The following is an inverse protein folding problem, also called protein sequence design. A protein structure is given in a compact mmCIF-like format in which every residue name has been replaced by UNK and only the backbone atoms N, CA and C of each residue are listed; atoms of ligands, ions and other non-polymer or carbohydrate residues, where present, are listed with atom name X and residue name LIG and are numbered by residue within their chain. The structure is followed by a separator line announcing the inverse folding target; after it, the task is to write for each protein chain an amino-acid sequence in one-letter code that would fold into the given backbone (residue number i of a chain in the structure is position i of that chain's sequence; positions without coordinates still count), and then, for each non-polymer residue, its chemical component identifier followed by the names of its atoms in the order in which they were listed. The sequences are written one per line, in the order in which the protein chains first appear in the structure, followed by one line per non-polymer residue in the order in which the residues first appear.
data_IF_738515539882
#
_entry.id   IF_738515539882
#
_cell.length_a   1.000
_cell.length_b   1.000
_cell.length_c   1.000
_cell.angle_alpha   90.00
_cell.angle_beta   90.00
_cell.angle_gamma   90.00
#
_symmetry.space_group_name_H-M   'P 1'
#
loop_
_entity.id
_entity.type
_entity.pdbx_description
1 polymer ?
#
# COMPACT_ATOMS: atom_id res chain seq x y z
N UNK A 1 34.22 -55.85 -9.70
CA UNK A 1 33.15 -55.93 -8.84
C UNK A 1 33.12 -54.62 -7.61
N UNK A 2 34.82 -54.72 -6.81
CA UNK A 2 34.65 -53.57 -5.55
C UNK A 2 34.61 -51.95 -6.16
N UNK A 3 35.57 -52.01 -7.22
CA UNK A 3 35.46 -50.37 -7.87
C UNK A 3 33.90 -49.79 -7.96
N UNK A 4 33.08 -50.79 -8.50
CA UNK A 4 31.95 -50.21 -9.15
C UNK A 4 30.86 -49.65 -8.03
N UNK A 5 31.18 -50.61 -6.89
CA UNK A 5 30.73 -50.02 -5.57
C UNK A 5 30.53 -48.84 -5.23
N UNK A 6 32.17 -48.45 -5.02
CA UNK A 6 32.86 -47.19 -4.51
C UNK A 6 32.32 -45.71 -5.21
N UNK A 7 32.28 -46.17 -6.67
CA UNK A 7 31.84 -45.01 -7.90
C UNK A 7 30.53 -44.73 -7.19
N UNK A 8 29.26 -45.83 -7.21
CA UNK A 8 28.34 -45.41 -6.65
C UNK A 8 27.89 -45.08 -5.15
N UNK A 9 28.74 -45.37 -4.33
CA UNK A 9 28.68 -44.78 -2.53
C UNK A 9 29.12 -43.35 -2.90
N UNK A 10 30.13 -42.58 -3.52
CA UNK A 10 30.36 -41.47 -3.87
C UNK A 10 29.30 -41.00 -4.81
N UNK A 11 28.86 -40.86 -5.62
CA UNK A 11 27.53 -40.29 -6.71
C UNK A 11 26.37 -40.13 -5.61
N UNK A 12 26.30 -41.50 -5.03
CA UNK A 12 24.88 -41.16 -4.15
C UNK A 12 25.35 -40.11 -2.53
N UNK A 13 26.79 -39.94 -2.42
CA UNK A 13 26.83 -38.73 -1.31
C UNK A 13 27.13 -37.55 -1.87
N UNK A 14 27.37 -37.15 -3.39
CA UNK A 14 27.52 -36.22 -3.14
C UNK A 14 25.95 -35.44 -3.79
N UNK A 15 24.98 -36.56 -4.23
CA UNK A 15 23.82 -36.14 -4.54
C UNK A 15 23.22 -35.97 -3.50
N UNK A 16 23.06 -36.62 -2.06
CA UNK A 16 22.65 -36.53 -0.87
C UNK A 16 23.17 -35.05 -0.42
N UNK A 17 24.67 -34.34 -0.43
CA UNK A 17 25.05 -33.01 -0.28
C UNK A 17 24.52 -32.44 -0.97
N UNK A 18 23.56 -32.45 -2.20
CA UNK A 18 22.59 -31.34 -3.01
C UNK A 18 21.44 -31.21 -2.63
N UNK A 19 20.81 -32.20 -1.62
CA UNK A 19 19.84 -31.55 -1.30
C UNK A 19 19.44 -31.72 -0.07
N UNK A 20 20.29 -31.27 0.53
CA UNK A 20 20.49 -30.52 2.08
C UNK A 20 21.33 -29.20 1.95
N UNK A 21 21.49 -28.31 0.74
CA UNK A 21 20.88 -27.08 0.61
C UNK A 21 20.46 -26.32 0.93
N UNK A 22 19.74 -25.57 1.84
CA UNK A 22 18.68 -24.87 2.17
C UNK A 22 18.88 -24.01 0.70
N UNK A 23 17.24 -23.34 0.02
CA UNK A 23 17.60 -22.57 -1.02
C UNK A 23 17.73 -20.87 -0.27
N UNK A 24 19.13 -20.38 -0.53
CA UNK A 24 19.71 -19.43 -0.25
C UNK A 24 18.93 -18.20 -0.92
N UNK A 25 18.17 -17.66 -0.40
CA UNK A 25 17.30 -16.36 -0.97
C UNK A 25 18.56 -15.07 -0.92
N UNK A 26 18.52 -14.52 -1.94
CA UNK A 26 19.69 -13.28 -2.13
C UNK A 26 18.74 -12.12 -1.29
N UNK A 27 19.04 -12.05 -0.30
CA UNK A 27 18.47 -10.30 0.75
C UNK A 27 19.74 -9.78 0.41
N UNK A 28 19.19 -8.53 -0.28
CA UNK A 28 19.96 -7.11 -0.23
C UNK A 28 20.35 -6.55 0.91
N UNK A 29 21.27 -7.07 1.86
CA UNK A 29 21.25 -5.94 3.38
C UNK A 29 22.22 -4.72 3.04
N UNK A 30 21.78 -3.13 3.47
CA UNK A 30 22.40 -2.26 3.91
C UNK A 30 22.22 -2.20 5.14
N UNK A 31 24.04 -2.67 5.84
CA UNK A 31 23.92 -2.65 7.34
C UNK A 31 24.02 -1.29 7.74
N UNK A 32 23.37 -0.81 9.32
CA UNK A 32 23.44 0.80 10.23
C UNK A 32 24.96 0.91 9.45
N UNK A 33 25.13 2.71 9.47
CA UNK A 33 26.09 3.47 9.21
C UNK A 33 26.76 2.80 7.71
N UNK A 34 26.30 1.84 6.77
CA UNK A 34 26.85 1.94 5.76
C UNK A 34 25.89 3.06 4.61
N UNK A 35 26.87 3.34 3.05
CA UNK A 35 25.52 3.53 2.50
C UNK A 35 26.04 2.91 0.81
N UNK A 36 25.01 3.11 0.48
CA UNK A 36 25.23 1.75 -1.28
C UNK A 36 24.62 3.04 -2.11
N UNK A 37 25.11 3.08 -3.15
CA UNK A 37 24.34 3.68 -4.39
C UNK A 37 24.29 2.75 -5.80
N UNK A 38 23.11 2.38 -6.21
CA UNK A 38 23.14 1.66 -7.41
C UNK A 38 23.95 3.05 -8.66
N UNK A 39 24.00 2.85 -9.67
CA UNK A 39 24.37 3.16 -10.83
C UNK A 39 23.27 3.79 -11.24
N UNK A 40 22.70 5.08 -12.18
CA UNK A 40 22.08 5.36 -13.08
C UNK A 40 21.54 4.45 -14.00
N UNK A 41 20.24 4.49 -14.17
CA UNK A 41 19.30 3.57 -15.37
C UNK A 41 19.65 2.14 -15.25
N UNK A 42 19.97 1.81 -14.68
CA UNK A 42 20.89 0.11 -14.01
C UNK A 42 19.46 -0.45 -13.54
N UNK A 43 19.08 -1.98 -13.78
CA UNK A 43 18.49 -3.23 -13.23
C UNK A 43 19.10 -3.76 -12.19
N UNK A 44 18.64 -4.08 -11.36
CA UNK A 44 19.03 -5.06 -9.83
C UNK A 44 17.65 -5.79 -9.35
N UNK A 45 17.93 -7.00 -10.06
CA UNK A 45 17.04 -7.82 -9.09
C UNK A 45 17.78 -8.92 -8.16
N UNK A 46 16.31 -8.81 -7.28
CA UNK A 46 16.78 -9.60 -6.23
C UNK A 46 16.23 -10.79 -5.96
N UNK A 47 15.49 -11.87 -7.51
CA UNK A 47 15.52 -12.81 -7.30
C UNK A 47 14.45 -13.28 -6.68
N UNK A 48 13.46 -12.68 -5.92
CA UNK A 48 12.32 -12.49 -4.54
C UNK A 48 12.95 -13.13 -3.44
N UNK A 49 14.24 -11.75 -3.04
CA UNK A 49 14.88 -11.69 -1.65
C UNK A 49 14.50 -10.66 -1.06
N UNK A 50 14.77 -10.39 0.10
CA UNK A 50 14.62 -9.40 0.97
C UNK A 50 15.30 -7.68 0.79
N UNK A 51 15.13 -7.13 0.24
CA UNK A 51 15.78 -5.82 0.62
C UNK A 51 15.47 -4.82 2.02
N UNK A 52 16.73 -5.20 2.66
CA UNK A 52 16.83 -4.73 4.47
C UNK A 52 17.57 -3.66 4.18
N UNK A 53 17.19 -2.24 4.71
CA UNK A 53 17.61 -1.00 4.76
C UNK A 53 17.97 -0.80 6.00
N UNK A 54 18.71 -0.61 6.50
CA UNK A 54 19.82 -0.46 7.91
C UNK A 54 20.17 0.46 7.84
N UNK A 55 20.82 1.28 6.75
CA UNK A 55 21.78 2.48 6.05
C UNK A 55 20.97 2.82 5.66
N UNK A 56 22.01 3.74 4.42
CA UNK A 56 21.56 4.28 3.36
C UNK A 56 21.50 3.60 2.17
N UNK A 57 20.62 3.81 1.38
CA UNK A 57 20.53 2.78 -0.35
C UNK A 57 20.04 4.54 -1.09
N UNK A 58 20.60 4.68 -2.06
CA UNK A 58 20.03 5.66 -3.35
C UNK A 58 19.88 4.62 -4.50
N UNK A 59 18.61 4.85 -5.16
CA UNK A 59 18.44 4.68 -6.44
C UNK A 59 18.96 5.17 -7.51
N UNK A 60 19.09 6.30 -8.03
CA UNK A 60 19.65 6.92 -8.89
C UNK A 60 18.90 6.96 -10.16
N UNK A 61 17.41 6.57 -10.13
CA UNK A 61 16.87 5.83 -11.26
C UNK A 61 17.15 4.77 -11.78
N UNK A 62 17.84 4.01 -10.81
CA UNK A 62 17.87 2.42 -10.85
C UNK A 62 16.38 2.06 -10.45
N UNK A 63 15.87 0.76 -11.39
CA UNK A 63 15.40 -0.17 -11.24
C UNK A 63 15.61 -1.04 -10.35
N UNK A 64 14.76 -1.60 -9.38
CA UNK A 64 15.14 -2.43 -8.16
C UNK A 64 13.84 -3.74 -8.45
N UNK A 65 14.27 -4.56 -8.76
CA UNK A 65 12.84 -5.47 -9.34
C UNK A 65 13.04 -6.96 -8.32
N UNK A 66 11.91 -7.43 -8.64
CA UNK A 66 11.81 -8.90 -7.72
C UNK A 66 11.71 -9.08 -6.16
N UNK A 67 11.11 -7.90 -5.22
CA UNK A 67 11.83 -7.84 -4.63
C UNK A 67 10.67 -8.43 -3.70
N UNK A 68 10.70 -9.48 -2.83
CA UNK A 68 9.81 -10.14 -1.83
C UNK A 68 9.66 -9.19 -0.77
N UNK A 69 9.95 -8.52 -0.01
CA UNK A 69 9.71 -7.97 1.26
C UNK A 69 11.08 -6.50 1.19
N UNK A 70 10.20 -5.76 1.51
CA UNK A 70 10.98 -4.22 1.62
C UNK A 70 11.08 -3.75 3.10
N UNK A 71 11.85 -3.98 3.94
CA UNK A 71 12.09 -3.03 5.03
C UNK A 71 13.17 -1.83 5.49
N UNK A 72 12.27 -0.93 5.87
CA UNK A 72 13.46 -0.03 6.39
C UNK A 72 13.53 0.49 7.68
N UNK A 73 14.40 0.25 7.84
CA UNK A 73 14.55 -0.06 9.64
C UNK A 73 14.71 1.73 10.31
N UNK A 74 14.65 1.94 11.53
CA UNK A 74 14.53 2.89 12.20
C UNK A 74 15.76 3.62 11.80
N UNK A 75 16.92 3.47 11.33
CA UNK A 75 17.90 4.40 10.90
C UNK A 75 18.12 4.77 9.56
N UNK A 76 17.53 3.54 9.20
CA UNK A 76 17.29 3.54 7.21
C UNK A 76 17.03 4.59 6.54
N UNK A 77 17.80 5.04 5.48
CA UNK A 77 17.13 6.17 4.98
C UNK A 77 17.39 5.58 3.17
N UNK A 78 15.96 5.47 2.56
CA UNK A 78 15.85 4.99 1.24
C UNK A 78 15.67 6.07 0.52
N UNK A 79 16.10 6.32 -0.67
CA UNK A 79 16.24 7.35 -1.78
C UNK A 79 16.15 6.75 -3.25
N UNK A 80 14.18 6.82 -3.27
CA UNK A 80 14.11 6.23 -4.44
C UNK A 80 14.71 6.90 -5.66
N UNK A 81 15.12 8.43 -5.67
CA UNK A 81 14.96 9.83 -6.98
C UNK A 81 13.68 9.20 -7.92
N UNK A 82 14.23 9.14 -9.26
CA UNK A 82 13.26 8.83 -10.26
C UNK A 82 13.34 7.17 -10.45
N UNK A 83 13.76 6.65 -9.50
CA UNK A 83 13.58 4.81 -10.00
C UNK A 83 12.30 4.05 -9.89
N UNK A 84 12.25 3.11 -9.59
CA UNK A 84 11.33 2.06 -9.66
C UNK A 84 11.73 0.92 -8.51
N UNK A 85 10.92 0.75 -7.44
CA UNK A 85 11.00 -0.54 -6.56
C UNK A 85 9.69 -1.53 -7.01
N UNK A 86 10.20 -2.48 -7.49
CA UNK A 86 8.92 -3.75 -7.56
C UNK A 86 8.99 -4.66 -6.71
N UNK A 87 8.13 -5.07 -5.71
CA UNK A 87 7.82 -5.99 -4.81
C UNK A 87 6.62 -6.81 -5.06
N UNK A 88 6.76 -8.00 -4.81
CA UNK A 88 5.69 -8.17 -4.12
C UNK A 88 4.76 -9.28 -2.77
N UNK A 89 5.70 -8.45 -1.55
CA UNK A 89 4.98 -9.10 -0.30
C UNK A 89 5.33 -7.82 0.36
N UNK A 90 5.17 -7.71 1.87
CA UNK A 90 5.44 -6.72 2.69
C UNK A 90 6.12 -5.23 2.56
N UNK A 91 5.90 -4.23 2.86
CA UNK A 91 6.18 -2.64 2.82
C UNK A 91 6.34 -2.48 4.54
N UNK A 92 7.80 -2.44 5.02
CA UNK A 92 7.61 -1.78 6.34
C UNK A 92 9.00 -0.67 6.29
N UNK A 93 7.98 0.72 6.77
CA UNK A 93 9.00 1.43 6.75
C UNK A 93 9.24 2.06 8.02
N UNK A 94 10.19 1.78 8.86
CA UNK A 94 10.17 2.42 10.66
C UNK A 94 11.27 3.55 10.23
N UNK A 95 12.07 3.73 8.89
CA UNK A 95 13.18 5.09 9.04
C UNK A 95 12.49 5.75 8.02
N UNK A 96 13.42 6.18 6.99
CA UNK A 96 13.21 7.75 6.32
C UNK A 96 13.18 7.04 4.86
N UNK A 97 11.56 6.82 4.30
CA UNK A 97 11.26 6.45 2.66
C UNK A 97 11.64 8.34 1.74
N UNK A 98 12.19 8.54 1.22
CA UNK A 98 12.63 9.82 0.06
C UNK A 98 11.85 9.37 -1.23
N UNK A 99 10.86 9.36 -1.84
CA UNK A 99 9.98 8.99 -3.01
C UNK A 99 11.03 9.69 -3.81
N UNK A 100 11.30 10.71 -3.96
CA UNK A 100 12.17 11.34 -5.03
C UNK A 100 10.69 11.60 -5.95
N UNK A 101 10.34 11.38 -7.42
CA UNK A 101 9.46 11.32 -8.64
C UNK A 101 9.22 9.93 -8.76
N UNK A 102 10.20 8.73 -7.96
CA UNK A 102 10.26 7.47 -8.22
C UNK A 102 9.13 6.70 -8.17
N UNK A 103 8.95 5.34 -8.28
CA UNK A 103 7.25 4.48 -8.63
C UNK A 103 7.62 3.28 -7.66
N UNK A 104 6.76 2.92 -6.99
CA UNK A 104 6.69 1.76 -6.26
C UNK A 104 5.91 1.34 -6.62
N UNK A 105 5.76 -0.01 -6.97
CA UNK A 105 5.25 -1.22 -7.94
C UNK A 105 5.17 -2.68 -6.99
N UNK A 106 3.62 -3.20 -6.63
CA UNK A 106 3.49 -4.11 -5.92
C UNK A 106 2.42 -5.06 -6.58
N UNK A 107 3.47 -6.12 -7.43
CA UNK A 107 2.75 -6.91 -8.46
C UNK A 107 2.59 -8.68 -7.45
N UNK A 108 2.56 -9.51 -8.57
CA UNK A 108 2.47 -10.75 -8.49
C UNK A 108 3.97 -11.52 -9.13
N UNK A 109 4.82 -10.74 -9.21
CA UNK A 109 6.14 -11.12 -10.25
C UNK A 109 6.99 -12.47 -8.83
N UNK A 110 7.01 -12.37 -7.37
CA UNK A 110 7.78 -13.13 -6.81
C UNK A 110 6.32 -14.06 -5.32
N UNK A 111 5.36 -13.46 -5.25
CA UNK A 111 4.55 -13.92 -4.62
C UNK A 111 2.94 -13.69 -4.65
N UNK A 112 1.75 -14.15 -4.53
CA UNK A 112 0.32 -13.87 -4.60
C UNK A 112 0.10 -14.00 -3.55
N UNK A 113 0.61 -13.63 -2.16
CA UNK A 113 -0.15 -13.62 -0.56
C UNK A 113 -0.05 -12.57 -0.67
N UNK A 114 -0.76 -12.29 0.26
CA UNK A 114 -0.95 -10.95 1.08
C UNK A 114 -0.05 -10.06 1.75
N UNK A 115 -0.53 -8.85 0.98
CA UNK A 115 0.50 -7.61 1.32
C UNK A 115 0.09 -6.71 2.57
N UNK A 116 1.07 -6.84 3.51
CA UNK A 116 0.85 -5.45 4.69
C UNK A 116 1.75 -4.44 4.25
N UNK A 117 1.49 -3.57 4.43
CA UNK A 117 1.89 -2.22 4.87
C UNK A 117 2.03 -1.59 6.39
N UNK A 118 3.54 -1.26 7.25
CA UNK A 118 3.91 -0.95 8.23
C UNK A 118 4.35 0.09 7.93
N UNK A 119 4.37 1.58 9.23
CA UNK A 119 4.91 2.36 8.96
C UNK A 119 4.36 3.28 8.16
N UNK A 120 4.92 4.49 8.35
CA UNK A 120 4.36 5.76 7.99
C UNK A 120 5.25 5.98 6.76
N UNK A 121 4.51 6.17 5.12
CA UNK A 121 5.08 6.29 3.66
C UNK A 121 4.14 7.36 3.26
N UNK A 122 5.56 7.98 2.62
CA UNK A 122 4.81 8.80 1.37
C UNK A 122 5.59 8.66 -0.04
N UNK A 123 4.51 7.97 -0.78
CA UNK A 123 4.50 7.70 -2.18
C UNK A 123 4.13 9.20 -3.12
N UNK A 124 5.39 8.78 -4.18
CA UNK A 124 4.98 9.80 -5.45
C UNK A 124 3.92 9.17 -6.39
N UNK A 125 4.53 7.71 -6.95
CA UNK A 125 3.71 7.14 -7.42
C UNK A 125 3.52 5.58 -6.62
N UNK A 126 2.53 4.75 -6.56
CA UNK A 126 2.45 3.70 -5.85
C UNK A 126 1.30 3.12 -7.06
N UNK A 127 2.18 1.53 -7.69
CA UNK A 127 0.75 1.58 -8.58
C UNK A 127 1.02 0.11 -7.58
N UNK A 128 -0.48 -0.67 -7.54
CA UNK A 128 -0.86 -2.31 -6.77
C UNK A 128 -1.82 -2.94 -8.04
N UNK A 129 -0.64 -3.94 -8.61
CA UNK A 129 -1.91 -4.57 -9.28
C UNK A 129 -1.91 -5.58 -8.76
N UNK A 130 -2.81 -6.40 -8.81
CA UNK A 130 -3.31 -7.56 -8.16
C UNK A 130 -3.79 -8.99 -9.36
N UNK A 131 -3.21 -9.82 -9.58
CA UNK A 131 -3.96 -10.93 -10.22
C UNK A 131 -4.59 -11.91 -9.78
N UNK A 132 -4.33 -12.07 -8.86
CA UNK A 132 -4.47 -13.46 -7.18
C UNK A 132 -5.54 -13.20 -6.40
N UNK A 133 -6.19 -12.08 -6.60
CA UNK A 133 -7.17 -11.59 -5.42
C UNK A 133 -6.99 -11.91 -3.97
N UNK A 134 -5.82 -10.81 -3.61
CA UNK A 134 -4.64 -10.57 -2.57
C UNK A 134 -5.56 -9.77 -1.54
N UNK A 135 -5.16 -9.72 -0.66
CA UNK A 135 -5.62 -8.56 0.36
C UNK A 135 -4.43 -7.98 0.81
N UNK A 136 -4.57 -6.58 0.60
CA UNK A 136 -3.89 -5.86 0.74
C UNK A 136 -4.07 -4.79 2.05
N UNK A 137 -3.52 -4.81 3.43
CA UNK A 137 -3.89 -4.47 4.68
C UNK A 137 -2.62 -3.39 5.00
N UNK A 138 -3.53 -2.33 4.86
CA UNK A 138 -3.00 -1.14 5.05
C UNK A 138 -3.28 -0.41 6.79
N UNK A 139 -2.39 0.30 7.11
CA UNK A 139 -1.78 0.99 8.24
C UNK A 139 -3.13 1.74 8.89
N UNK A 140 -3.33 1.88 9.83
CA UNK A 140 -4.28 2.38 10.87
C UNK A 140 -3.79 3.89 10.30
N UNK A 141 -5.38 4.60 10.51
CA UNK A 141 -4.67 6.20 10.65
C UNK A 141 -4.41 6.09 9.18
N UNK A 142 -3.32 7.52 9.15
CA UNK A 142 -3.29 8.46 7.77
C UNK A 142 -1.94 8.29 7.80
N UNK A 143 -1.15 6.52 7.69
CA UNK A 143 0.13 6.68 7.60
C UNK A 143 0.25 6.08 6.44
N UNK A 144 -0.04 6.24 5.21
CA UNK A 144 0.04 6.13 3.39
C UNK A 144 -0.24 7.33 3.10
N UNK A 145 0.70 8.34 2.11
CA UNK A 145 0.16 9.32 1.45
C UNK A 145 1.23 9.31 0.12
N UNK A 146 0.13 9.39 -1.59
CA UNK A 146 0.34 9.34 -2.67
C UNK A 146 0.31 10.89 -3.40
N UNK A 147 1.56 11.40 -3.76
CA UNK A 147 1.36 12.69 -4.05
C UNK A 147 1.28 12.43 -5.36
N UNK A 148 1.27 11.64 -6.35
CA UNK A 148 1.58 11.67 -7.58
C UNK A 148 -0.33 10.59 -8.49
N UNK A 149 0.92 9.80 -9.11
CA UNK A 149 -0.38 8.75 -9.25
C UNK A 149 -0.59 7.29 -8.14
N UNK A 150 -2.05 7.34 -7.72
CA UNK A 150 -2.32 5.98 -7.00
C UNK A 150 -2.83 4.83 -8.25
N UNK A 151 -2.41 3.79 -8.37
CA UNK A 151 -3.03 3.19 -9.47
C UNK A 151 -3.24 1.48 -8.87
N UNK A 152 -4.48 0.96 -8.34
CA UNK A 152 -4.91 0.13 -7.86
C UNK A 152 -5.80 -0.51 -8.87
N UNK A 153 -5.53 -2.10 -9.26
CA UNK A 153 -5.56 -3.04 -10.31
C UNK A 153 -6.02 -4.31 -9.78
N UNK A 154 -7.02 -5.11 -9.84
CA UNK A 154 -7.26 -5.90 -9.61
C UNK A 154 -7.82 -7.31 -10.88
N UNK A 155 -8.92 -8.47 -10.90
CA UNK A 155 -8.66 -8.88 -11.93
C UNK A 155 -10.33 -8.69 -11.74
N UNK A 156 -10.59 -8.64 -13.13
CA UNK A 156 -12.46 -8.31 -13.78
C UNK A 156 -13.45 -10.13 -12.68
N UNK A 157 -12.56 -11.29 -12.44
CA UNK A 157 -12.73 -12.17 -11.78
C UNK A 157 -12.56 -12.17 -10.10
N UNK A 158 -11.33 -11.72 -9.69
CA UNK A 158 -10.83 -11.56 -8.71
C UNK A 158 -10.50 -10.28 -8.63
N UNK A 159 -11.50 -9.29 -8.18
CA UNK A 159 -11.13 -7.65 -7.64
C UNK A 159 -10.03 -7.86 -5.76
N UNK A 160 -9.33 -6.95 -6.17
CA UNK A 160 -8.30 -6.29 -5.34
C UNK A 160 -9.03 -6.16 -4.32
N UNK A 161 -8.63 -6.63 -3.15
CA UNK A 161 -9.24 -5.88 -1.41
C UNK A 161 -8.30 -5.10 -0.77
N UNK A 162 -8.90 -4.17 -0.31
CA UNK A 162 -8.05 -3.38 0.60
C UNK A 162 -8.77 -3.58 2.02
N UNK A 163 -7.49 -3.76 2.81
CA UNK A 163 -8.89 -3.74 4.77
C UNK A 163 -7.47 -3.09 5.07
N UNK A 164 -8.13 -2.68 6.29
CA UNK A 164 -7.32 -2.62 7.61
C UNK A 164 -6.69 -3.27 8.48
N UNK A 165 -5.44 -3.08 8.73
CA UNK A 165 -4.61 -3.97 9.16
C UNK A 165 -5.08 -4.42 11.12
N UNK A 166 -5.89 -3.62 11.48
CA UNK A 166 -6.35 -3.74 12.81
C UNK A 166 -8.15 -3.47 13.26
N UNK A 167 -8.63 -3.52 12.15
CA UNK A 167 -9.81 -3.31 11.87
C UNK A 167 -10.56 -1.36 12.18
N UNK A 168 -9.56 -1.01 12.40
CA UNK A 168 -9.46 0.44 12.73
C UNK A 168 -9.46 1.24 11.24
N UNK A 169 -9.89 2.89 11.71
CA UNK A 169 -9.68 3.39 9.90
C UNK A 169 -8.52 3.32 9.44
N UNK A 170 -8.62 2.84 7.84
CA UNK A 170 -7.13 3.27 7.04
C UNK A 170 -7.47 3.86 6.18
N UNK A 171 -6.56 5.09 6.08
CA UNK A 171 -6.60 5.78 4.95
C UNK A 171 -5.30 6.12 4.25
N UNK A 172 -5.90 6.03 2.51
CA UNK A 172 -4.37 6.89 2.00
C UNK A 172 -5.46 8.30 1.51
N UNK A 173 -3.98 9.33 2.08
CA UNK A 173 -4.05 10.47 1.54
C UNK A 173 -3.51 10.54 -0.42
N UNK A 174 -4.61 11.85 -0.40
CA UNK A 174 -3.88 11.95 -1.68
C UNK A 174 -3.18 13.62 -1.91
N UNK A 175 -2.08 13.95 -2.87
CA UNK A 175 -1.70 15.06 -2.66
C UNK A 175 -2.42 16.28 -3.46
N UNK A 176 -2.10 17.51 -4.09
CA UNK A 176 -3.26 18.07 -4.03
C UNK A 176 -3.71 17.84 -5.71
N UNK A 177 -2.18 17.33 -6.39
CA UNK A 177 -2.79 17.16 -7.75
C UNK A 177 -3.27 15.15 -8.25
N UNK A 178 -3.17 14.76 -7.14
CA UNK A 178 -2.85 13.12 -7.11
C UNK A 178 -4.07 12.54 -8.11
N UNK A 179 -3.52 11.47 -8.95
CA UNK A 179 -4.45 10.88 -9.28
C UNK A 179 -4.67 9.73 -8.87
N UNK A 180 -6.02 8.98 -9.67
CA UNK A 180 -6.70 7.42 -8.92
C UNK A 180 -7.34 7.05 -10.18
N UNK A 181 -6.72 5.96 -10.18
CA UNK A 181 -6.57 5.12 -11.22
C UNK A 181 -7.31 3.53 -10.44
N UNK A 182 -8.76 3.09 -10.61
CA UNK A 182 -9.17 1.77 -9.80
C UNK A 182 -10.02 1.45 -10.90
N UNK A 183 -9.61 0.03 -10.98
CA UNK A 183 -10.26 -0.95 -11.87
C UNK A 183 -10.20 -2.35 -11.10
N UNK A 184 -11.69 -2.86 -10.89
CA UNK A 184 -11.52 -4.44 -10.64
C UNK A 184 -10.91 -3.92 -8.72
N UNK A 185 -11.57 -3.05 -8.25
CA UNK A 185 -10.81 -2.62 -6.75
C UNK A 185 -12.02 -2.98 -5.69
N UNK A 186 -12.10 -3.90 -4.34
CA UNK A 186 -12.41 -3.62 -3.33
C UNK A 186 -12.51 -2.98 -2.38
N UNK A 187 -13.03 -1.94 -1.29
CA UNK A 187 -12.37 -1.31 -0.40
C UNK A 187 -13.42 -1.77 0.73
N UNK A 188 -12.74 -2.06 1.99
CA UNK A 188 -13.54 -2.30 3.01
C UNK A 188 -14.38 -0.92 3.24
N UNK A 189 -15.75 -1.25 4.74
CA UNK A 189 -16.03 -0.10 5.16
C UNK A 189 -15.23 0.55 5.84
N UNK A 190 -14.21 0.36 6.17
CA UNK A 190 -13.02 1.35 7.25
C UNK A 190 -11.94 2.06 6.46
N UNK A 191 -11.86 1.48 5.15
CA UNK A 191 -10.81 2.00 4.08
C UNK A 191 -11.29 3.16 3.58
N UNK A 192 -10.28 3.81 3.14
CA UNK A 192 -11.04 5.24 2.38
C UNK A 192 -9.49 5.60 1.76
N UNK A 193 -9.75 6.64 0.63
CA UNK A 193 -8.90 6.93 -0.48
C UNK A 193 -9.18 8.78 -0.38
N UNK A 194 -8.40 9.39 -0.22
CA UNK A 194 -8.77 10.90 -0.37
C UNK A 194 -8.22 11.31 1.17
N UNK A 195 -8.79 12.77 0.95
CA UNK A 195 -8.77 13.71 2.20
C UNK A 195 -9.46 12.96 3.45
N UNK A 196 -9.27 12.48 4.23
CA UNK A 196 -9.27 11.40 5.23
C UNK A 196 -10.32 12.17 5.95
N UNK A 197 -11.34 11.09 6.36
CA UNK A 197 -12.25 11.36 6.96
C UNK A 197 -12.20 12.61 8.10
N UNK A 198 -13.00 13.57 7.38
CA UNK A 198 -13.53 14.61 8.14
C UNK A 198 -14.63 14.05 8.90
N UNK A 199 -14.78 13.65 10.05
CA UNK A 199 -15.93 13.49 11.02
C UNK A 199 -17.09 13.91 10.18
N UNK A 200 -18.16 13.51 9.92
CA UNK A 200 -19.27 14.03 9.20
C UNK A 200 -19.88 15.74 10.21
N UNK A 201 -19.39 16.06 9.33
CA UNK A 201 -19.92 17.53 9.76
C UNK A 201 -21.53 17.42 10.29
N UNK A 202 -22.07 17.70 11.42
CA UNK A 202 -23.25 17.38 11.83
C UNK A 202 -23.78 18.61 11.28
N UNK A 203 -24.55 18.10 10.10
CA UNK A 203 -25.56 19.65 9.17
C UNK A 203 -26.53 19.97 10.03
N UNK A 204 -26.21 21.33 10.42
CA UNK A 204 -26.94 21.34 11.63
C UNK A 204 -28.37 21.13 11.49
N UNK A 205 -28.98 20.00 11.77
CA UNK A 205 -30.58 20.17 11.79
C UNK A 205 -31.29 21.04 12.73
N UNK A 206 -32.15 21.76 12.03
CA UNK A 206 -33.02 22.61 12.87
C UNK A 206 -33.60 21.34 14.17
N UNK A 207 -32.88 21.75 14.88
CA UNK A 207 -33.64 21.41 16.27
C UNK A 207 -35.03 21.72 16.35
N UNK A 208 -35.85 20.81 17.24
CA UNK A 208 -36.95 20.54 17.64
C UNK A 208 -37.69 21.64 17.40
N UNK A 209 -37.17 22.76 18.24
CA UNK A 209 -37.63 24.53 18.75
C UNK A 209 -37.84 25.36 17.68
N UNK A 210 -37.03 25.41 16.65
CA UNK A 210 -37.07 26.23 15.09
C UNK A 210 -38.17 25.20 14.31
N UNK A 211 -38.12 24.28 14.39
CA UNK A 211 -38.63 23.46 13.69
C UNK A 211 -40.30 23.73 14.14
N UNK A 212 -40.65 23.51 15.22
CA UNK A 212 -41.41 23.93 16.22
C UNK A 212 -42.23 25.31 15.46
N UNK A 213 -41.42 25.77 15.71
CA UNK A 213 -41.47 27.66 15.25
C UNK A 213 -42.29 27.93 13.82
N UNK A 214 -41.46 27.19 12.52
CA UNK A 214 -41.48 27.27 11.72
C UNK A 214 -43.13 26.70 11.01
N UNK A 215 -42.89 25.31 11.61
CA UNK A 215 -44.63 24.54 11.19
C UNK A 215 -45.39 25.83 11.69
N UNK A 216 -45.52 26.26 13.14
CA UNK A 216 -46.69 27.27 13.91
C UNK A 216 -46.70 28.64 13.06
N UNK A 217 -45.84 29.55 12.73
CA UNK A 217 -45.98 29.97 11.62
C UNK A 217 -46.65 30.00 10.23
N UNK A 218 -46.17 28.82 9.79
CA UNK A 218 -46.97 28.46 8.63
C UNK A 218 -48.44 27.66 8.95
N UNK A 219 -48.92 27.34 10.09
CA UNK A 219 -50.11 27.19 10.66
C UNK A 219 -51.11 28.55 10.86
N UNK A 220 -50.25 29.70 11.42
CA UNK A 220 -50.93 31.08 11.64
C UNK A 220 -50.97 31.12 10.01
N UNK A 221 -50.18 31.21 9.07
CA UNK A 221 -50.12 32.56 8.20
C UNK A 221 -51.31 31.62 7.53
N UNK A 222 -51.68 30.45 7.22
CA UNK A 222 -53.21 29.11 6.88
C UNK A 222 -54.36 29.49 7.16
N UNK A 223 -54.00 29.42 8.74
CA UNK A 223 -55.56 30.23 9.18
C UNK A 223 -56.10 31.95 9.49
N UNK A 224 -54.83 32.33 9.04
CA UNK A 224 -55.28 33.82 8.59
C UNK A 224 -56.00 34.17 7.10
N UNK A 225 -54.78 33.30 6.15
CA UNK A 225 -55.51 32.91 4.67
C UNK A 225 -56.66 32.53 4.37
N UNK A 226 -56.82 31.58 5.27
CA UNK A 226 -58.58 31.21 5.35
C UNK A 226 -59.84 31.95 6.03
N UNK A 227 -59.37 32.45 6.35
CA UNK A 227 -60.46 33.62 7.29
C UNK A 227 -60.37 34.90 6.34
N UNK A 228 -59.61 35.31 5.86
CA UNK A 228 -59.65 36.08 4.80
C UNK A 228 -60.98 35.83 3.62
N UNK A 229 -60.28 34.38 3.10
CA UNK A 229 -61.33 34.01 2.05
C UNK A 229 -62.96 33.68 2.52
N UNK A 230 -63.13 33.13 3.74
CA UNK A 230 -64.24 33.88 4.61
C UNK A 230 -64.95 35.16 4.44
N UNK A 231 -64.46 36.17 4.42
CA UNK A 231 -64.86 37.04 5.11
C UNK A 231 -65.22 37.98 3.16
N UNK A 232 -64.54 37.12 2.36
CA UNK A 232 -64.82 37.79 0.76
C UNK A 232 -65.73 36.91 0.19
#
# INVERSE_FOLDING_TARGET
MHLLLYYFRHVLLTALFLLLIPPAHANMLIPDGASFSLPADSTFDLSCGVLDVQGGLSLNNAEVSNIMNVDIASGGQLDGGDGIIQLSGNWQNEGVFNPGNGTVIIDDSCSTSDVVFSGNTVFNNLTIIDNGGRSIFLPSGRALTVNGTLTLQGNGTTPLQLLSNDGSQATIILGPSAQVIRNNVNLASNVQIGTGFTPAVAIPTLGLLPLALLALLLAIVAACSLRQRRLA
#
